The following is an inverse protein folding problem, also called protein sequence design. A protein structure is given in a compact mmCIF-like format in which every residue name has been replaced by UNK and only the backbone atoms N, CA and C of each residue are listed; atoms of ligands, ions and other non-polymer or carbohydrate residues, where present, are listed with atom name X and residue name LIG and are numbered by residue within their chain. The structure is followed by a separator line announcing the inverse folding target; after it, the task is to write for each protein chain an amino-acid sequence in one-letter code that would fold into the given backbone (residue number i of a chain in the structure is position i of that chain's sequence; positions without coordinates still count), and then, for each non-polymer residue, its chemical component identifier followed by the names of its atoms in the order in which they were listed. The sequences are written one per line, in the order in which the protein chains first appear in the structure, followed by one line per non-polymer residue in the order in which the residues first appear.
data_IF_231103124928
#
_entry.id   IF_231103124928
#
_cell.length_a   1.000
_cell.length_b   1.000
_cell.length_c   1.000
_cell.angle_alpha   90.00
_cell.angle_beta   90.00
_cell.angle_gamma   90.00
#
_symmetry.space_group_name_H-M   'P 1'
#
loop_
_entity.id
_entity.type
_entity.pdbx_description
1 polymer ?
#
# COMPACT_ATOMS: atom_id res chain seq x y z
N UNK A 1 15.23 37.00 -7.48
CA UNK A 1 14.25 35.71 -8.54
C UNK A 1 13.47 35.01 -7.85
N UNK A 2 12.06 35.04 -7.68
CA UNK A 2 11.12 34.26 -7.02
C UNK A 2 11.26 32.60 -7.80
N UNK A 3 11.68 31.45 -7.04
CA UNK A 3 11.00 30.29 -7.54
C UNK A 3 10.00 30.22 -7.37
N UNK A 4 9.61 30.14 -8.69
CA UNK A 4 7.91 29.34 -8.60
C UNK A 4 7.92 28.02 -8.83
N UNK A 5 7.30 27.86 -7.31
CA UNK A 5 7.23 26.24 -7.45
C UNK A 5 6.36 26.13 -8.04
N UNK A 6 6.33 25.56 -9.40
CA UNK A 6 4.83 25.05 -10.06
C UNK A 6 4.70 23.40 -9.28
N UNK A 7 3.03 23.84 -8.77
CA UNK A 7 3.01 22.77 -8.08
C UNK A 7 2.05 21.49 -9.00
N UNK A 8 3.50 20.31 -8.72
CA UNK A 8 3.22 19.22 -9.15
C UNK A 8 2.15 18.85 -9.74
N UNK A 9 1.69 18.63 -10.22
CA UNK A 9 -0.30 17.73 -10.02
C UNK A 9 -0.29 16.77 -9.53
N UNK A 10 -0.32 16.51 -9.26
CA UNK A 10 -0.83 15.12 -7.74
C UNK A 10 -1.77 14.65 -8.57
N UNK A 11 -1.58 13.53 -9.04
CA UNK A 11 -2.58 12.03 -9.98
C UNK A 11 -3.65 11.67 -8.96
N UNK A 12 -4.54 11.36 -9.23
CA UNK A 12 -5.35 10.70 -8.86
C UNK A 12 -5.71 9.47 -9.36
N UNK A 13 -5.83 8.56 -8.59
CA UNK A 13 -6.13 7.59 -9.02
C UNK A 13 -7.53 6.72 -8.70
N UNK A 14 -8.55 7.05 -9.26
CA UNK A 14 -10.14 6.44 -8.71
C UNK A 14 -10.58 4.64 -8.36
N UNK A 15 -11.25 4.45 -7.48
CA UNK A 15 -11.75 3.49 -7.06
C UNK A 15 -12.36 2.42 -8.53
N UNK A 16 -13.15 3.28 -9.01
CA UNK A 16 -13.81 2.88 -9.91
C UNK A 16 -13.25 2.21 -11.69
N UNK A 17 -11.37 2.71 -11.68
CA UNK A 17 -11.05 2.13 -12.12
C UNK A 17 -9.92 1.10 -12.07
N UNK A 18 -9.68 1.10 -10.91
CA UNK A 18 -8.93 -0.31 -10.67
C UNK A 18 -10.24 -1.80 -9.98
N UNK A 19 -11.42 -1.40 -9.29
CA UNK A 19 -12.08 -2.35 -8.30
C UNK A 19 -12.91 -3.16 -8.91
N UNK A 20 -13.30 -2.53 -10.15
CA UNK A 20 -13.94 -2.91 -11.77
C UNK A 20 -15.80 -3.50 -10.44
N UNK A 21 -15.95 -2.49 -9.97
CA UNK A 21 -17.68 -3.16 -8.74
C UNK A 21 -17.27 -4.33 -7.46
N UNK A 22 -15.74 -4.52 -7.04
CA UNK A 22 -15.28 -4.99 -5.99
C UNK A 22 -15.01 -4.40 -4.74
N UNK A 23 -14.74 -5.36 -3.59
CA UNK A 23 -14.34 -4.42 -2.62
C UNK A 23 -12.79 -4.17 -2.20
N UNK A 24 -12.48 -4.64 -3.03
CA UNK A 24 -10.55 -5.10 -2.49
C UNK A 24 -10.25 -5.10 -3.59
N UNK A 25 -8.71 -4.73 -4.20
CA UNK A 25 -7.74 -4.88 -4.98
C UNK A 25 -6.49 -5.15 -4.24
N UNK A 26 -6.24 -6.67 -4.76
CA UNK A 26 -5.23 -6.97 -3.75
C UNK A 26 -3.79 -7.08 -5.02
N UNK A 27 -2.58 -6.92 -4.48
CA UNK A 27 -1.62 -7.46 -5.77
C UNK A 27 -0.40 -7.88 -4.54
N UNK A 28 0.66 -8.83 -5.06
CA UNK A 28 1.41 -9.26 -4.22
C UNK A 28 2.63 -8.45 -5.64
N UNK A 29 3.43 -7.38 -5.39
CA UNK A 29 4.08 -7.00 -5.85
C UNK A 29 5.69 -7.06 -5.26
N UNK A 30 6.67 -7.45 -6.63
CA UNK A 30 7.63 -8.04 -6.53
C UNK A 30 8.53 -6.60 -7.39
N UNK A 31 8.97 -6.19 -6.71
CA UNK A 31 9.68 -4.55 -6.92
C UNK A 31 11.44 -4.59 -6.52
N UNK A 32 11.52 -4.30 -8.16
CA UNK A 32 13.22 -4.09 -7.66
C UNK A 32 13.51 -2.46 -7.99
N UNK A 33 14.44 -2.01 -8.22
CA UNK A 33 15.27 -0.37 -8.48
C UNK A 33 13.97 0.18 -9.05
N UNK A 34 13.57 0.87 -8.85
CA UNK A 34 11.97 1.92 -9.11
C UNK A 34 11.39 2.85 -7.74
N UNK A 35 10.53 3.47 -8.63
CA UNK A 35 9.81 4.60 -7.85
C UNK A 35 8.10 5.03 -8.44
N UNK A 36 7.33 4.90 -7.50
CA UNK A 36 5.85 4.68 -8.00
C UNK A 36 5.49 6.20 -8.59
N UNK A 37 5.68 7.07 -8.52
CA UNK A 37 5.38 8.62 -8.86
C UNK A 37 4.68 8.74 -7.75
N UNK A 38 4.42 10.71 -7.29
CA UNK A 38 3.82 10.97 -6.35
C UNK A 38 2.26 10.81 -6.80
N UNK A 39 1.14 10.02 -5.96
CA UNK A 39 -0.38 10.39 -6.51
C UNK A 39 -1.28 10.18 -5.05
N UNK A 40 -2.50 10.16 -5.02
CA UNK A 40 -3.49 10.00 -4.28
C UNK A 40 -4.11 9.67 -4.78
N UNK A 41 -5.62 9.09 -3.93
CA UNK A 41 -6.71 8.18 -4.23
C UNK A 41 -7.56 8.05 -3.52
N UNK A 42 -8.75 7.70 -3.90
CA UNK A 42 -10.13 7.97 -2.95
C UNK A 42 -10.50 6.58 -2.95
N UNK A 43 -9.90 5.57 -2.63
CA UNK A 43 -9.92 4.60 -1.71
C UNK A 43 -8.98 4.27 -0.62
N UNK A 44 -9.15 3.61 0.12
CA UNK A 44 -8.07 2.99 1.16
C UNK A 44 -7.16 1.97 1.22
N UNK A 45 -5.71 2.22 1.27
CA UNK A 45 -4.84 1.59 0.90
C UNK A 45 -4.02 1.33 2.28
N UNK A 46 -3.32 -0.13 2.32
CA UNK A 46 -2.42 -0.94 3.08
C UNK A 46 -0.83 -1.45 2.16
N UNK A 47 0.11 -1.27 2.62
CA UNK A 47 1.28 -2.10 2.31
C UNK A 47 1.38 -2.65 3.27
N UNK A 48 1.90 -4.17 3.14
CA UNK A 48 2.96 -4.80 4.18
C UNK A 48 3.54 -5.47 3.78
N UNK A 49 4.70 -5.56 4.16
CA UNK A 49 6.55 -6.07 3.62
C UNK A 49 6.66 -7.43 3.55
N UNK A 50 6.44 -7.84 3.15
CA UNK A 50 6.69 -9.60 3.04
C UNK A 50 8.36 -10.21 3.42
N UNK A 51 8.94 -9.00 2.40
CA UNK A 51 10.48 -9.74 2.31
C UNK A 51 11.25 -8.60 1.35
N UNK A 52 12.63 -8.22 1.94
CA UNK A 52 13.35 -6.45 1.50
C UNK A 52 12.84 -5.70 2.26
N UNK A 53 12.75 -4.43 1.99
CA UNK A 53 12.53 -3.19 2.29
C UNK A 53 12.30 -1.95 1.38
N UNK A 54 11.99 -0.55 1.99
CA UNK A 54 11.71 -0.02 1.18
C UNK A 54 11.18 1.50 1.80
N UNK A 55 10.92 2.65 1.04
CA UNK A 55 10.82 3.87 1.65
C UNK A 55 9.46 4.09 0.89
N UNK A 56 8.10 4.51 1.82
CA UNK A 56 6.96 4.99 1.71
C UNK A 56 7.28 6.82 1.88
N UNK A 57 6.94 7.65 0.88
CA UNK A 57 6.51 8.91 1.28
C UNK A 57 4.81 9.09 1.85
N UNK A 58 4.15 9.65 2.39
CA UNK A 58 3.14 9.62 2.71
C UNK A 58 2.91 11.39 3.32
N UNK A 59 2.20 11.94 2.46
CA UNK A 59 2.28 13.27 3.03
C UNK A 59 3.27 14.37 2.93
N UNK A 60 4.35 14.24 2.63
CA UNK A 60 6.11 14.50 2.66
C UNK A 60 6.57 14.11 4.04
N UNK A 61 6.29 13.09 4.57
CA UNK A 61 6.85 11.85 5.47
C UNK A 61 7.67 11.06 5.19
N UNK A 62 8.73 10.48 4.95
CA UNK A 62 9.16 9.40 4.97
C UNK A 62 9.46 8.35 5.56
N UNK A 63 9.03 7.19 5.45
CA UNK A 63 9.52 6.21 6.40
C UNK A 63 9.52 4.69 5.56
N UNK A 64 10.90 4.31 6.84
CA UNK A 64 11.18 2.69 5.90
C UNK A 64 10.53 2.01 6.67
N UNK A 65 10.27 1.00 5.56
CA UNK A 65 9.74 -0.38 5.99
C UNK A 65 10.47 -1.61 5.77
N UNK A 66 10.56 -2.30 6.74
CA UNK A 66 11.23 -3.94 6.46
C UNK A 66 9.80 -5.11 6.79
N UNK A 67 10.60 -5.98 6.49
CA UNK A 67 9.67 -7.11 6.40
C UNK A 67 8.91 -7.32 7.98
N UNK A 68 7.57 -7.26 7.81
CA UNK A 68 6.39 -7.46 8.66
C UNK A 68 5.75 -6.08 9.25
N UNK A 69 6.13 -5.00 8.65
CA UNK A 69 6.30 -3.32 8.78
C UNK A 69 5.19 -3.40 7.75
N UNK A 70 4.30 -2.61 8.03
CA UNK A 70 2.84 -2.00 7.32
C UNK A 70 2.55 -0.53 7.63
N UNK A 71 2.41 0.03 6.47
CA UNK A 71 1.78 1.59 6.67
C UNK A 71 0.06 1.61 6.45
N UNK A 72 -0.56 2.38 6.49
CA UNK A 72 -2.04 2.35 6.13
C UNK A 72 -1.81 4.14 5.55
N UNK A 73 -2.69 4.04 4.03
CA UNK A 73 -2.29 4.93 3.20
C UNK A 73 -4.23 5.43 3.20
N UNK A 74 -4.46 6.76 4.33
CA UNK A 74 -6.03 6.95 4.00
C UNK A 74 -6.18 8.01 3.03
N UNK A 75 -7.75 7.60 2.59
CA UNK A 75 -8.22 8.49 1.23
C UNK A 75 -7.80 9.70 1.49
N UNK A 76 -7.27 10.49 -0.26
CA UNK A 76 -6.48 11.55 -0.03
C UNK A 76 -4.96 11.84 0.20
N UNK A 77 -4.26 11.21 0.70
CA UNK A 77 -2.98 10.96 0.92
C UNK A 77 -1.77 10.89 -0.16
N UNK A 78 -1.53 11.88 -0.22
CA UNK A 78 -0.66 11.91 -1.14
C UNK A 78 0.74 11.45 -0.65
N UNK A 79 1.16 10.48 -1.75
CA UNK A 79 2.17 9.33 -1.42
C UNK A 79 2.61 8.65 -2.53
N UNK A 80 3.60 8.51 -2.39
CA UNK A 80 4.92 7.52 -3.35
C UNK A 80 6.21 6.29 -2.62
N UNK A 81 6.20 5.49 -3.53
CA UNK A 81 6.97 4.68 -2.68
C UNK A 81 8.68 4.64 -3.36
N UNK A 82 9.62 4.10 -2.74
CA UNK A 82 11.10 4.42 -3.32
C UNK A 82 11.56 2.98 -3.32
N UNK A 83 11.85 2.21 -4.16
CA UNK A 83 12.49 0.67 -4.07
C UNK A 83 13.94 1.15 -4.15
N UNK A 84 14.89 1.42 -3.00
CA UNK A 84 16.33 1.58 -3.87
C UNK A 84 17.00 0.38 -3.12
N UNK A 85 16.38 -0.94 -2.18
CA UNK A 85 17.33 -1.58 -1.34
C UNK A 85 17.40 -3.20 -1.92
N UNK A 86 17.45 -3.28 -3.58
CA UNK A 86 17.11 -4.26 -4.41
C UNK A 86 15.99 -4.85 -4.09
N UNK A 87 15.50 -5.91 -4.49
CA UNK A 87 14.42 -7.31 -4.19
C UNK A 87 13.54 -6.60 -3.32
N UNK A 88 12.33 -6.63 -3.48
CA UNK A 88 10.93 -6.31 -2.17
C UNK A 88 10.32 -6.68 -2.41
N UNK A 89 8.99 -7.82 -1.52
CA UNK A 89 8.23 -8.18 -1.93
C UNK A 89 7.22 -7.42 -1.25
N UNK A 90 5.88 -7.06 -1.12
CA UNK A 90 4.83 -6.45 -0.52
C UNK A 90 3.58 -6.84 -1.09
N UNK A 91 2.84 -6.91 -0.62
CA UNK A 91 1.21 -6.85 -0.07
C UNK A 91 0.71 -5.62 -0.16
N UNK A 92 0.04 -5.13 -1.53
CA UNK A 92 -0.82 -4.16 -1.59
C UNK A 92 -2.17 -4.43 -1.53
N UNK A 93 -2.65 -4.02 -0.90
CA UNK A 93 -4.25 -3.94 -0.43
C UNK A 93 -4.72 -2.49 -0.98
N UNK A 94 -5.61 -2.24 -1.87
CA UNK A 94 -6.80 -1.25 -1.60
C UNK A 94 -7.80 -1.70 -0.93
N UNK A 95 -8.57 -1.37 -0.73
CA UNK A 95 -10.03 -1.20 -0.13
C UNK A 95 -10.94 -0.01 -0.13
N UNK A 96 -12.24 -0.92 -1.04
CA UNK A 96 -13.50 0.17 -1.13
C UNK A 96 -13.62 1.15 -0.12
N UNK A 97 -13.70 2.86 -0.32
CA UNK A 97 -13.80 3.62 0.60
C UNK A 97 -15.34 3.07 1.36
N UNK A 98 -16.62 2.71 0.88
CA UNK A 98 -17.93 2.52 1.42
C UNK A 98 -17.41 1.40 2.42
N UNK A 99 -16.80 0.36 1.41
CA UNK A 99 -16.93 -1.00 2.29
C UNK A 99 -15.47 -0.46 3.97
N UNK A 100 -14.52 -0.06 3.76
CA UNK A 100 -13.56 0.04 4.33
C UNK A 100 -14.45 1.21 5.93
N UNK A 101 -15.48 1.84 5.57
CA UNK A 101 -15.66 3.10 6.39
C UNK A 101 -17.12 2.55 6.89
N UNK A 102 -17.78 1.12 6.49
CA UNK A 102 -18.57 0.54 7.22
C UNK A 102 -18.03 -0.53 7.65
N UNK A 103 -17.26 -0.99 7.80
CA UNK A 103 -16.95 -2.67 8.02
C UNK A 103 -15.55 -2.53 9.23
N UNK A 104 -14.42 -2.08 8.72
CA UNK A 104 -13.27 -0.90 9.43
C UNK A 104 -12.64 0.03 10.30
N UNK A 105 -13.32 0.86 9.80
CA UNK A 105 -13.61 2.37 10.62
C UNK A 105 -13.90 1.98 12.05
N UNK A 106 -14.91 1.41 12.43
CA UNK A 106 -15.08 1.39 13.76
C UNK A 106 -14.14 0.28 14.72
N UNK A 107 -13.46 -0.90 14.15
CA UNK A 107 -12.40 -0.92 14.35
C UNK A 107 -10.81 -0.77 14.82
N UNK A 108 -10.77 0.99 14.11
CA UNK A 108 -9.84 1.48 14.29
C UNK A 108 -10.02 2.34 15.75
N UNK A 109 -8.81 2.65 15.76
CA UNK A 109 -8.00 3.86 17.32
C UNK A 109 -8.78 4.96 16.46
N UNK A 110 -9.71 6.12 17.17
CA UNK A 110 -10.25 7.01 16.98
C UNK A 110 -8.77 8.02 15.86
N UNK A 111 -7.79 8.23 16.40
CA UNK A 111 -7.19 8.41 15.58
C UNK A 111 -5.88 7.35 14.85
N UNK A 112 -5.56 6.91 13.72
CA UNK A 112 -4.14 6.65 13.23
C UNK A 112 -3.58 7.41 12.37
N UNK A 113 -1.99 7.32 12.51
CA UNK A 113 -1.23 8.51 11.39
C UNK A 113 -0.85 7.64 10.06
N UNK A 114 -1.07 8.20 8.97
CA UNK A 114 -0.87 7.46 7.77
C UNK A 114 0.39 7.21 7.63
N UNK A 115 0.92 7.88 8.30
CA UNK A 115 3.24 7.56 8.02
C UNK A 115 3.58 7.16 9.86
N UNK A 116 2.69 6.55 10.18
CA UNK A 116 2.96 5.86 11.32
C UNK A 116 3.14 4.20 10.54
N UNK A 117 4.80 3.69 11.15
CA UNK A 117 4.87 2.17 10.83
C UNK A 117 4.40 1.88 12.14
N UNK A 118 3.38 0.49 11.67
CA UNK A 118 2.73 -0.60 12.65
C UNK A 118 3.63 -1.52 12.14
N UNK A 119 4.11 -2.81 13.50
CA UNK A 119 4.70 -4.44 13.41
C UNK A 119 3.37 -5.10 13.13
N UNK A 120 3.20 -6.34 12.42
CA UNK A 120 2.37 -7.01 12.22
C UNK A 120 2.80 -7.79 13.32
N UNK A 121 1.77 -9.02 14.27
CA UNK A 121 2.23 -9.61 15.11
C UNK A 121 3.16 -10.49 14.22
N UNK A 122 3.96 -11.87 14.17
CA UNK A 122 5.04 -12.90 13.82
C UNK A 122 3.84 -13.76 13.47
N UNK A 123 2.75 -14.02 14.34
CA UNK A 123 1.91 -15.34 14.12
C UNK A 123 0.84 -15.07 12.59
N UNK A 124 0.47 -14.06 12.78
CA UNK A 124 -0.56 -13.34 11.27
C UNK A 124 0.58 -13.02 10.16
N UNK A 125 1.80 -12.26 10.63
CA UNK A 125 2.76 -12.46 9.11
C UNK A 125 2.80 -13.98 8.61
N UNK A 126 3.04 -14.76 9.77
CA UNK A 126 3.42 -16.42 9.14
C UNK A 126 2.57 -16.98 8.86
N UNK A 127 1.14 -16.46 8.79
CA UNK A 127 -0.29 -17.04 8.30
C UNK A 127 -0.70 -16.53 6.97
N UNK A 128 -0.32 -15.25 6.94
CA UNK A 128 -0.21 -14.29 5.91
C UNK A 128 0.21 -15.02 4.57
N UNK A 129 2.24 -15.27 5.01
CA UNK A 129 2.86 -15.62 4.13
C UNK A 129 2.87 -17.45 3.66
N UNK A 130 1.97 -18.07 4.25
CA UNK A 130 1.78 -19.51 4.35
C UNK A 130 0.34 -19.47 3.06
N UNK A 131 -1.02 -18.61 3.43
CA UNK A 131 -1.92 -18.41 2.57
C UNK A 131 -0.68 -17.92 1.04
N UNK A 132 -0.57 -17.07 0.97
CA UNK A 132 0.31 -16.55 -0.15
C UNK A 132 0.77 -17.65 -0.75
N UNK A 133 1.78 -18.95 -0.50
CA UNK A 133 2.72 -19.61 -0.63
C UNK A 133 1.51 -20.92 -1.32
N UNK A 134 0.78 -21.50 -0.44
CA UNK A 134 -0.62 -21.96 -0.86
C UNK A 134 -1.20 -21.61 -2.04
N UNK A 135 -1.19 -20.66 -2.75
CA UNK A 135 -2.33 -20.07 -3.42
C UNK A 135 -1.23 -20.27 -5.11
N UNK A 136 0.45 -20.83 -4.98
CA UNK A 136 1.17 -20.93 -5.65
C UNK A 136 1.25 -19.51 -6.60
N UNK A 137 1.64 -18.51 -6.12
CA UNK A 137 1.82 -16.86 -6.28
C UNK A 137 3.33 -17.27 -6.86
N UNK A 138 3.46 -17.89 -8.31
CA UNK A 138 4.94 -17.93 -8.84
C UNK A 138 5.62 -16.54 -9.25
N UNK A 139 6.86 -16.05 -8.93
CA UNK A 139 7.43 -14.84 -9.11
C UNK A 139 6.97 -14.14 -10.15
N UNK A 140 6.34 -14.15 -11.07
CA UNK A 140 5.75 -13.23 -12.25
C UNK A 140 4.98 -11.64 -11.89
N UNK A 141 5.64 -10.67 -12.85
CA UNK A 141 5.00 -9.98 -12.22
C UNK A 141 3.50 -9.30 -11.93
N UNK A 142 3.67 -8.67 -11.03
CA UNK A 142 1.87 -8.13 -10.56
C UNK A 142 0.56 -9.09 -10.73
N UNK A 143 0.67 -10.29 -10.01
CA UNK A 143 -0.51 -10.46 -9.94
C UNK A 143 -2.02 -10.07 -9.74
N UNK A 144 -3.32 -9.86 -9.68
CA UNK A 144 -4.44 -9.60 -9.34
C UNK A 144 -5.03 -10.28 -8.28
N UNK A 145 -5.28 -10.42 -7.27
CA UNK A 145 -5.97 -10.60 -6.36
C UNK A 145 -7.00 -10.15 -6.11
N UNK A 146 -8.43 -11.30 -6.91
CA UNK A 146 -9.12 -10.71 -6.83
C UNK A 146 -10.55 -11.87 -7.14
N UNK A 147 -10.04 -12.53 -5.52
CA UNK A 147 -11.18 -13.83 -4.70
C UNK A 147 -11.41 -13.18 -3.23
N UNK A 148 -11.55 -12.16 -3.17
CA UNK A 148 -12.19 -12.25 -2.17
C UNK A 148 -13.37 -11.00 -1.85
#
# INVERSE_FOLDING_TARGET
MQLQVNATEIKTVYEQQLFNGKNFHVFIYNKTESVTGLHQHDYYEFTLVLTGRYYQEINGKRVLLERGDFVFIPVGSNHQSFYEFGATRILNVGISKRFFEQHYLPLLPFCFVASQVYRANSTFLTYIETVIASLNFAAMGSTNLSKW
#
